data_IF_828342661100
#
_entry.id   IF_828342661100
#
_cell.length_a   1.000
_cell.length_b   1.000
_cell.length_c   1.000
_cell.angle_alpha   90.00
_cell.angle_beta   90.00
_cell.angle_gamma   90.00
#
_symmetry.space_group_name_H-M   'P 1'
#
loop_
_entity.id
_entity.type
_entity.pdbx_description
1 polymer ?
#
# COMPACT_ATOMS: atom_id res chain seq x y z
N UNK A 1 14.86 25.09 -7.64
CA UNK A 1 13.92 24.01 -8.83
C UNK A 1 13.98 22.94 -8.65
N UNK A 2 12.87 22.65 -8.41
CA UNK A 2 12.30 21.25 -8.19
C UNK A 2 12.62 20.11 -9.84
N UNK A 3 13.31 18.46 -9.59
CA UNK A 3 13.40 18.36 -10.84
C UNK A 3 12.00 17.98 -11.30
N UNK A 4 12.00 17.45 -12.78
CA UNK A 4 10.96 17.04 -13.01
C UNK A 4 11.02 15.44 -13.23
N UNK A 5 11.64 14.67 -12.15
CA UNK A 5 11.94 13.30 -12.50
C UNK A 5 11.11 13.17 -10.81
N UNK A 6 10.76 13.97 -10.22
CA UNK A 6 10.28 13.20 -8.59
C UNK A 6 8.89 13.15 -8.71
N UNK A 7 8.42 14.41 -9.85
CA UNK A 7 6.74 14.23 -9.58
C UNK A 7 6.57 12.90 -10.52
N UNK A 8 6.86 12.98 -11.60
CA UNK A 8 6.67 11.67 -12.21
C UNK A 8 6.60 10.42 -11.46
N UNK A 9 8.16 9.79 -10.62
CA UNK A 9 8.40 8.89 -9.58
C UNK A 9 6.91 9.02 -8.79
N UNK A 10 6.29 9.82 -7.85
CA UNK A 10 5.29 10.34 -7.48
C UNK A 10 3.99 9.63 -8.04
N UNK A 11 3.64 10.24 -8.81
CA UNK A 11 2.50 9.90 -9.93
C UNK A 11 2.46 8.48 -10.01
N UNK A 12 3.53 7.59 -10.83
CA UNK A 12 3.42 6.26 -10.99
C UNK A 12 3.31 5.95 -9.73
N UNK A 13 3.61 6.45 -8.41
CA UNK A 13 3.73 5.34 -7.22
C UNK A 13 2.45 5.53 -6.92
N UNK A 14 1.49 6.73 -6.60
CA UNK A 14 -0.12 7.13 -6.75
C UNK A 14 -0.83 6.03 -7.65
N UNK A 15 -0.76 5.87 -8.85
CA UNK A 15 -1.27 5.00 -9.70
C UNK A 15 -1.38 3.55 -9.66
N UNK A 16 -0.20 3.26 -8.70
CA UNK A 16 0.06 1.79 -8.59
C UNK A 16 -0.50 1.32 -7.18
N UNK A 17 -0.47 2.21 -6.07
CA UNK A 17 -1.18 2.32 -5.28
C UNK A 17 -2.66 2.08 -5.30
N UNK A 18 -3.27 3.15 -6.33
CA UNK A 18 -4.81 2.53 -6.80
C UNK A 18 -5.11 1.46 -7.61
N UNK A 19 -4.05 0.99 -8.06
CA UNK A 19 -4.31 -0.26 -9.03
C UNK A 19 -4.67 -1.21 -7.96
N UNK A 20 -3.56 -0.88 -7.34
CA UNK A 20 -3.28 -2.11 -5.86
C UNK A 20 -4.89 -2.13 -5.12
N UNK A 21 -5.16 -1.18 -4.54
CA UNK A 21 -6.85 -0.88 -4.03
C UNK A 21 -7.75 -1.51 -4.91
N UNK A 22 -7.82 -1.04 -6.41
CA UNK A 22 -8.66 -1.58 -6.84
C UNK A 22 -8.59 -3.23 -7.29
N UNK A 23 -8.00 -3.61 -7.09
CA UNK A 23 -7.24 -5.30 -7.49
C UNK A 23 -7.63 -5.80 -6.01
N UNK A 24 -7.55 -5.48 -4.70
CA UNK A 24 -7.83 -6.06 -3.60
C UNK A 24 -9.25 -6.21 -3.60
N UNK A 25 -9.91 -5.00 -4.10
CA UNK A 25 -11.79 -5.16 -4.14
C UNK A 25 -12.06 -5.92 -4.87
N UNK A 26 -11.39 -6.21 -5.84
CA UNK A 26 -12.15 -6.79 -7.73
C UNK A 26 -11.79 -8.21 -6.42
N UNK A 27 -10.33 -8.55 -6.52
CA UNK A 27 -10.21 -9.75 -5.64
C UNK A 27 -11.56 -10.71 -4.12
N UNK A 28 -11.79 -9.91 -3.48
CA UNK A 28 -12.64 -9.42 -2.39
C UNK A 28 -13.73 -10.53 -3.14
N UNK A 29 -14.46 -9.55 -3.80
CA UNK A 29 -15.54 -9.70 -4.65
C UNK A 29 -15.64 -11.09 -5.86
N UNK A 30 -14.41 -11.43 -6.48
CA UNK A 30 -14.09 -12.36 -7.01
C UNK A 30 -14.59 -14.10 -6.01
N UNK A 31 -13.44 -13.80 -5.09
CA UNK A 31 -13.59 -14.77 -3.73
C UNK A 31 -15.16 -15.00 -3.34
N UNK A 32 -16.01 -13.78 -2.99
CA UNK A 32 -17.60 -14.13 -2.84
C UNK A 32 -18.29 -14.77 -3.89
N UNK A 33 -17.70 -14.39 -5.16
CA UNK A 33 -18.77 -15.05 -6.24
C UNK A 33 -18.38 -16.10 -6.37
N UNK A 34 -16.98 -17.04 -5.64
CA UNK A 34 -16.82 -18.44 -5.97
C UNK A 34 -15.64 -18.26 -7.56
N UNK A 35 -15.48 -16.95 -8.22
CA UNK A 35 -14.87 -17.22 -9.45
C UNK A 35 -12.91 -17.31 -9.21
N UNK A 36 -12.94 -18.50 -9.42
CA UNK A 36 -11.74 -19.18 -9.04
C UNK A 36 -10.31 -18.86 -9.77
N UNK A 37 -10.73 -18.63 -11.33
CA UNK A 37 -10.14 -18.22 -12.47
C UNK A 37 -9.45 -16.84 -12.22
N UNK A 38 -10.33 -16.10 -12.08
CA UNK A 38 -10.14 -14.66 -11.53
C UNK A 38 -9.67 -14.52 -10.20
N UNK A 39 -9.57 -15.17 -9.45
CA UNK A 39 -8.71 -14.66 -8.27
C UNK A 39 -7.48 -15.09 -8.35
N UNK A 40 -7.34 -16.12 -9.20
CA UNK A 40 -5.75 -16.39 -9.52
C UNK A 40 -5.01 -15.47 -10.69
N UNK A 41 -5.64 -14.72 -11.70
CA UNK A 41 -5.51 -13.68 -11.96
C UNK A 41 -4.88 -12.36 -11.35
N UNK A 42 -6.06 -12.11 -10.67
CA UNK A 42 -5.92 -11.01 -9.59
C UNK A 42 -5.01 -11.15 -8.34
N UNK A 43 -4.66 -12.20 -8.27
CA UNK A 43 -3.41 -12.71 -7.21
C UNK A 43 -2.06 -12.40 -8.03
N UNK A 44 -2.35 -12.92 -9.44
CA UNK A 44 -0.81 -12.48 -10.58
C UNK A 44 -0.40 -11.16 -10.57
N UNK A 45 -1.88 -10.39 -10.86
CA UNK A 45 -1.67 -8.90 -10.80
C UNK A 45 -0.99 -8.39 -9.68
N UNK A 46 -1.68 -8.29 -8.26
CA UNK A 46 -1.40 -8.23 -7.30
C UNK A 46 0.69 -8.49 -6.92
N UNK A 47 0.76 -9.80 -7.24
CA UNK A 47 2.17 -10.26 -7.18
C UNK A 47 3.36 -9.13 -8.05
N UNK A 48 2.75 -8.66 -9.25
CA UNK A 48 3.16 -7.96 -10.06
C UNK A 48 3.70 -6.98 -9.47
N UNK A 49 2.33 -6.26 -9.17
CA UNK A 49 2.62 -4.60 -8.47
C UNK A 49 3.34 -4.82 -7.19
N UNK A 50 3.84 -5.79 -6.73
CA UNK A 50 5.20 -5.85 -5.35
C UNK A 50 6.09 -5.54 -5.73
N UNK A 51 6.91 -5.46 -7.08
CA UNK A 51 7.85 -5.46 -7.95
C UNK A 51 8.16 -3.69 -7.86
N UNK A 52 8.62 -2.72 -6.78
CA UNK A 52 8.94 -1.71 -7.16
C UNK A 52 10.16 -1.09 -7.22
N UNK A 53 10.95 -0.87 -7.76
CA UNK A 53 12.33 -0.11 -7.90
C UNK A 53 12.48 1.01 -7.42
N UNK A 54 13.67 1.41 -6.78
CA UNK A 54 13.91 2.24 -6.28
C UNK A 54 13.16 2.66 -4.64
N UNK A 55 13.01 1.64 -4.18
CA UNK A 55 12.53 1.81 -2.90
C UNK A 55 13.58 1.37 -1.79
N UNK A 56 13.87 2.27 -0.60
CA UNK A 56 14.72 1.88 0.44
C UNK A 56 14.29 0.95 1.05
N UNK A 57 14.86 0.28 1.56
CA UNK A 57 14.85 -1.21 2.60
C UNK A 57 13.63 -1.20 3.36
N UNK A 58 13.68 0.35 4.13
CA UNK A 58 12.53 0.64 5.04
C UNK A 58 10.76 0.48 3.96
N UNK A 59 10.85 1.74 3.24
CA UNK A 59 9.66 1.73 2.11
C UNK A 59 9.39 0.69 1.58
N UNK A 60 10.56 -0.59 1.38
CA UNK A 60 10.08 -1.82 0.47
C UNK A 60 8.95 -2.77 1.88
N UNK A 61 9.36 -2.49 2.92
CA UNK A 61 9.06 -3.11 4.23
C UNK A 61 7.90 -2.90 4.25
N UNK A 62 7.52 -1.37 4.40
CA UNK A 62 6.22 -0.77 4.34
C UNK A 62 5.24 -1.22 3.06
N UNK A 63 5.65 -0.84 2.35
CA UNK A 63 5.01 -1.75 0.94
C UNK A 63 4.50 -2.86 1.23
N UNK A 64 5.40 -4.20 1.21
CA UNK A 64 5.07 -5.40 1.59
C UNK A 64 4.15 -5.27 2.55
N UNK A 65 4.14 -4.94 3.55
CA UNK A 65 2.88 -4.96 4.89
C UNK A 65 1.49 -4.44 4.25
N UNK A 66 1.58 -3.07 3.48
CA UNK A 66 0.45 -2.56 3.02
C UNK A 66 -0.39 -3.45 2.11
N UNK A 67 0.70 -4.52 1.50
CA UNK A 67 -0.11 -5.49 0.09
C UNK A 67 -0.92 -6.39 0.89
N UNK A 68 -0.07 -6.96 2.13
CA UNK A 68 -0.70 -7.84 2.70
C UNK A 68 -1.57 -7.77 3.59
N UNK A 69 -2.02 -6.46 3.95
CA UNK A 69 -3.12 -5.45 4.35
C UNK A 69 -4.21 -4.90 3.67
N UNK A 70 -3.95 -5.30 2.03
CA UNK A 70 -4.84 -5.56 1.16
C UNK A 70 -6.42 -6.17 1.33
N UNK A 71 -6.94 -7.04 2.10
CA UNK A 71 -8.14 -8.01 2.18
C UNK A 71 -8.86 -7.26 3.28
N UNK A 72 -8.39 -5.66 3.64
CA UNK A 72 -9.04 -5.16 5.28
C UNK A 72 -9.44 -3.61 4.60
N UNK A 73 -9.41 -3.31 3.87
CA UNK A 73 -9.82 -1.86 3.31
C UNK A 73 -10.82 -1.42 2.89
N UNK A 74 -11.96 -1.92 3.57
CA UNK A 74 -12.65 -1.23 3.58
C UNK A 74 -12.42 0.16 3.37
N UNK A 75 -12.98 0.79 2.42
CA UNK A 75 -12.95 2.40 2.00
C UNK A 75 -11.63 2.91 1.80
N UNK A 76 -11.52 4.13 0.66
CA UNK A 76 -10.15 4.23 0.05
C UNK A 76 -9.51 4.85 0.84
N UNK A 77 -8.19 3.45 1.08
CA UNK A 77 -6.84 3.99 1.38
C UNK A 77 -6.82 4.89 2.66
N UNK A 78 -7.26 5.16 4.13
CA UNK A 78 -7.71 5.67 5.19
C UNK A 78 -6.16 5.98 5.89
N UNK A 79 -5.08 7.02 5.50
CA UNK A 79 -3.99 6.45 6.21
C UNK A 79 -3.70 7.04 7.32
N UNK A 80 -4.69 7.47 8.39
CA UNK A 80 -4.65 7.83 9.73
C UNK A 80 -4.40 5.99 10.03
N UNK A 81 -5.47 4.96 9.85
CA UNK A 81 -5.27 3.76 10.68
C UNK A 81 -4.32 3.38 9.83
N UNK A 82 -4.00 3.30 8.52
CA UNK A 82 -2.91 2.54 7.78
C UNK A 82 -1.17 2.70 8.58
N UNK A 83 -0.88 3.45 9.04
CA UNK A 83 0.17 3.65 9.87
C UNK A 83 0.42 3.11 10.78
N UNK A 84 -0.32 3.00 11.60
CA UNK A 84 -0.98 2.50 13.00
C UNK A 84 -0.61 0.88 12.79
N UNK A 85 -1.26 0.20 11.81
CA UNK A 85 -1.56 -1.13 11.63
C UNK A 85 -0.19 -1.71 10.77
N UNK A 86 0.25 -0.85 10.00
CA UNK A 86 1.37 -1.08 9.19
C UNK A 86 3.07 -1.23 10.04
N UNK A 87 2.77 -0.53 10.98
CA UNK A 87 3.76 -0.63 12.17
C UNK A 87 4.02 -1.75 13.74
N UNK A 88 2.27 -2.17 13.36
CA UNK A 88 2.34 -3.19 14.09
C UNK A 88 2.25 -4.37 13.68
N UNK A 89 1.85 -4.99 12.21
CA UNK A 89 2.22 -5.73 11.59
C UNK A 89 3.41 -5.98 11.49
N UNK A 90 5.01 -4.96 11.21
CA UNK A 90 6.35 -4.83 10.82
C UNK A 90 6.52 -5.15 12.62
N UNK A 91 6.09 -5.10 13.19
CA UNK A 91 6.74 -5.19 15.37
C UNK A 91 7.01 -7.04 14.99
N UNK A 92 5.41 -7.25 14.40
CA UNK A 92 4.92 -8.74 14.96
C UNK A 92 5.86 -9.47 13.74
N UNK A 93 6.26 -8.95 13.26
CA UNK A 93 7.26 -9.90 12.02
C UNK A 93 8.75 -9.75 12.50
N UNK A 94 9.27 -9.21 13.58
CA UNK A 94 10.65 -9.00 14.04
C UNK A 94 11.40 -7.70 13.59
N UNK A 95 10.69 -7.23 12.42
CA UNK A 95 11.02 -6.02 11.59
C UNK A 95 10.65 -4.81 12.09
N UNK A 96 10.43 -4.11 12.99
CA UNK A 96 9.57 -3.27 13.75
C UNK A 96 10.14 -1.49 12.87
N UNK A 97 9.42 -1.12 12.52
CA UNK A 97 9.64 0.51 12.01
C UNK A 97 8.63 1.40 13.09
N UNK A 98 9.21 2.11 13.43
CA UNK A 98 7.90 3.24 14.67
C UNK A 98 7.07 3.77 13.92
N UNK A 99 6.56 4.40 14.40
CA UNK A 99 4.42 4.85 13.51
C UNK A 99 5.08 5.84 12.80
N UNK A 100 5.92 6.68 13.41
CA UNK A 100 6.32 8.22 12.69
C UNK A 100 7.03 8.20 11.53
N UNK A 101 7.76 7.12 11.25
CA UNK A 101 8.40 7.27 10.32
C UNK A 101 7.59 6.19 8.90
N UNK A 102 6.61 4.91 9.45
CA UNK A 102 5.48 4.84 8.85
C UNK A 102 4.66 5.69 7.96
N UNK A 103 4.26 7.02 8.76
CA UNK A 103 3.86 8.12 8.13
C UNK A 103 4.64 8.50 7.54
N UNK A 104 5.67 8.90 7.76
CA UNK A 104 6.91 9.84 6.81
C UNK A 104 6.64 9.14 5.50
N UNK A 105 6.45 7.71 5.36
CA UNK A 105 6.75 7.12 4.25
C UNK A 105 4.96 7.10 3.44
N UNK A 106 4.80 6.79 4.17
CA UNK A 106 3.39 7.32 3.87
C UNK A 106 2.94 8.03 2.60
N UNK A 107 3.13 9.58 3.75
CA UNK A 107 2.98 10.61 3.24
C UNK A 107 3.99 11.10 2.21
N UNK A 108 5.37 10.68 1.81
CA UNK A 108 6.07 10.86 0.79
C UNK A 108 5.37 10.29 -0.17
N UNK A 109 4.48 9.51 -0.38
CA UNK A 109 3.37 8.47 -1.72
C UNK A 109 2.49 8.93 -1.80
N UNK A 110 1.78 10.55 -0.81
CA UNK A 110 0.90 11.03 -1.09
C UNK A 110 -0.65 10.43 -0.22
N UNK A 111 -0.13 9.49 0.14
CA UNK A 111 -1.35 9.08 1.09
C UNK A 111 -1.53 9.74 2.29
N UNK A 112 -2.55 11.01 2.35
CA UNK A 112 -2.66 12.33 3.88
C UNK A 112 -3.24 11.22 5.14
N UNK A 113 -1.78 11.37 6.25
CA UNK A 113 -1.67 10.02 6.91
C UNK A 113 -2.08 11.62 8.67
N UNK A 114 -2.30 12.98 7.80
CA UNK A 114 -2.92 13.43 8.76
C UNK A 114 -4.36 12.66 9.28
N UNK A 115 -4.34 12.77 10.59
CA UNK A 115 -5.04 12.96 11.60
C UNK A 115 -6.23 14.40 10.79
N UNK A 116 -7.36 13.82 10.91
CA UNK A 116 -8.32 15.11 10.14
C UNK A 116 -7.65 16.13 11.34
N UNK A 117 -7.97 17.07 11.39
CA UNK A 117 -7.65 18.41 12.04
C UNK A 117 -9.27 18.91 12.27
N UNK A 118 -9.10 18.16 13.08
CA UNK A 118 -10.73 18.60 13.50
C UNK A 118 -10.50 20.30 14.05
#
# INVERSE_FOLDING_TARGET
MTLPSESKDAGILNDSLQLMARVCDALELARDLREEATVGELENVLKNLRVRRGFTAEEKKVWDVLFELCPRLEEPFYPERSAREVSFHLAKRGTPIARSRVRRILAKWGLDVRGKQR
#
